data_IF_353586919903
#
_entry.id   IF_353586919903
#
_cell.length_a   1.000
_cell.length_b   1.000
_cell.length_c   1.000
_cell.angle_alpha   90.00
_cell.angle_beta   90.00
_cell.angle_gamma   90.00
#
_symmetry.space_group_name_H-M   'P 1'
#
loop_
_entity.id
_entity.type
_entity.pdbx_description
1 polymer ?
#
# COMPACT_ATOMS: atom_id res chain seq x y z
N UNK A 1 -22.90 1.73 -18.72
CA UNK A 1 -22.77 0.33 -17.91
C UNK A 1 -21.05 1.28 -17.39
N UNK A 2 -21.74 0.99 -15.79
CA UNK A 2 -21.03 1.77 -14.62
C UNK A 2 -19.97 0.41 -14.96
N UNK A 3 -18.43 1.01 -15.11
CA UNK A 3 -17.25 0.32 -14.50
C UNK A 3 -17.04 -0.76 -13.14
N UNK A 4 -16.84 -1.67 -12.97
CA UNK A 4 -16.64 -1.95 -11.00
C UNK A 4 -15.88 -1.60 -10.57
N UNK A 5 -15.97 -0.63 -9.49
CA UNK A 5 -14.46 0.01 -9.27
C UNK A 5 -13.66 -1.01 -8.61
N UNK A 6 -12.61 -0.65 -9.11
CA UNK A 6 -11.36 -2.17 -8.45
C UNK A 6 -12.32 -1.22 -7.42
N UNK A 7 -11.66 -3.11 -6.48
CA UNK A 7 -11.55 -3.41 -4.95
C UNK A 7 -10.54 -2.71 -4.40
N UNK A 8 -11.28 -2.09 -3.43
CA UNK A 8 -10.49 -0.75 -2.62
C UNK A 8 -9.14 -1.88 -2.03
N UNK A 9 -8.28 -1.08 -2.72
CA UNK A 9 -7.11 -2.14 -2.76
C UNK A 9 -5.59 -1.05 -1.76
N UNK A 10 -5.35 -1.79 -0.22
CA UNK A 10 -4.51 -1.11 0.85
C UNK A 10 -3.41 -1.16 -0.06
N UNK A 11 -2.26 -0.64 0.11
CA UNK A 11 -0.82 -0.74 -0.64
C UNK A 11 0.48 -0.75 0.55
N UNK A 12 1.13 -1.20 0.31
CA UNK A 12 2.47 -0.56 1.09
C UNK A 12 3.44 -0.43 -0.10
N UNK A 13 4.28 0.54 0.10
CA UNK A 13 4.95 0.92 -0.99
C UNK A 13 6.63 1.05 -0.23
N UNK A 14 7.53 0.66 -1.25
CA UNK A 14 8.93 1.19 -0.38
C UNK A 14 9.66 1.80 -1.63
N UNK A 15 9.83 2.76 -0.90
CA UNK A 15 10.67 3.84 -1.65
C UNK A 15 12.32 3.96 -1.09
N UNK A 16 12.94 3.03 -2.59
CA UNK A 16 14.41 3.08 -2.50
C UNK A 16 14.99 4.74 -2.47
N UNK A 17 16.97 4.37 -1.76
CA UNK A 17 17.58 5.78 -1.69
C UNK A 17 18.00 6.08 -2.98
N UNK A 18 17.41 5.76 -4.49
CA UNK A 18 17.73 6.29 -5.66
C UNK A 18 16.68 6.93 -6.01
N UNK A 19 15.15 7.29 -4.84
CA UNK A 19 13.89 7.38 -5.04
C UNK A 19 13.06 6.87 -5.66
N UNK A 20 13.19 5.71 -6.55
CA UNK A 20 12.67 4.56 -6.83
C UNK A 20 11.27 4.25 -5.60
N UNK A 21 10.15 4.41 -6.58
CA UNK A 21 8.90 3.64 -5.75
C UNK A 21 8.16 2.43 -6.27
N UNK A 22 8.11 1.48 -5.22
CA UNK A 22 8.08 -0.10 -5.25
C UNK A 22 6.95 -0.25 -5.18
N UNK A 23 5.89 -0.73 -5.22
CA UNK A 23 5.13 -1.33 -4.98
C UNK A 23 5.05 -2.68 -3.81
N UNK A 24 5.07 -3.09 -2.60
CA UNK A 24 5.70 -4.38 -1.78
C UNK A 24 4.30 -5.15 -1.71
N UNK A 25 3.39 -4.81 -2.27
CA UNK A 25 1.98 -5.54 -1.92
C UNK A 25 0.73 -4.78 -1.72
N UNK A 26 -0.29 -5.63 -2.16
CA UNK A 26 -1.50 -4.96 -2.19
C UNK A 26 -2.42 -5.83 -1.62
N UNK A 27 -3.11 -5.47 -0.51
CA UNK A 27 -4.58 -5.76 -0.07
C UNK A 27 -5.87 -5.77 0.25
N UNK A 28 -6.62 -6.42 0.44
CA UNK A 28 -7.80 -6.13 0.35
C UNK A 28 -8.26 -5.16 1.65
N UNK A 29 -7.54 -5.59 2.60
CA UNK A 29 -7.92 -5.22 3.79
C UNK A 29 -6.48 -4.04 5.23
N UNK A 30 -7.18 -3.23 5.13
CA UNK A 30 -6.23 -2.38 6.95
C UNK A 30 -5.29 -3.09 7.27
N UNK A 31 -5.70 -4.05 7.80
CA UNK A 31 -5.15 -5.25 9.00
C UNK A 31 -4.38 -5.57 8.33
N UNK A 32 -4.47 -6.65 7.36
CA UNK A 32 -3.28 -7.06 6.40
C UNK A 32 -2.10 -6.61 6.56
N UNK A 33 -2.85 -5.14 5.56
CA UNK A 33 -1.69 -4.03 5.17
C UNK A 33 -0.63 -3.77 6.13
N UNK A 34 -1.44 -3.54 7.50
CA UNK A 34 -0.79 -3.59 8.76
C UNK A 34 0.43 -4.53 9.63
N UNK A 35 -0.18 -5.83 9.32
CA UNK A 35 0.70 -7.03 9.80
C UNK A 35 1.82 -6.77 9.10
N UNK A 36 1.80 -6.85 7.48
CA UNK A 36 2.64 -6.80 6.63
C UNK A 36 4.01 -6.06 6.49
N UNK A 37 3.27 -4.41 6.77
CA UNK A 37 4.20 -3.50 7.27
C UNK A 37 5.12 -3.35 8.46
N UNK A 38 4.54 -4.09 9.88
CA UNK A 38 5.23 -4.31 10.93
C UNK A 38 6.27 -5.50 10.73
N UNK A 39 5.65 -6.32 9.62
CA UNK A 39 6.23 -7.19 9.50
C UNK A 39 8.05 -7.00 8.58
N UNK A 40 7.42 -5.96 7.48
CA UNK A 40 8.59 -5.50 6.64
C UNK A 40 9.93 -4.80 7.79
N UNK A 41 9.12 -4.01 8.55
CA UNK A 41 9.61 -2.79 9.30
C UNK A 41 10.85 -3.49 10.35
N UNK A 42 10.18 -4.52 11.07
CA UNK A 42 11.13 -5.55 12.33
C UNK A 42 11.89 -6.56 10.86
N UNK A 43 11.66 -7.14 9.99
CA UNK A 43 12.75 -7.96 9.35
C UNK A 43 13.94 -7.10 8.93
N UNK A 44 13.40 -5.65 8.37
CA UNK A 44 14.53 -5.14 8.33
C UNK A 44 15.17 -5.58 6.57
N UNK A 45 13.94 -6.48 5.84
CA UNK A 45 14.16 -6.83 5.08
C UNK A 45 14.54 -6.24 3.52
N UNK A 46 14.09 -4.75 3.68
CA UNK A 46 14.70 -3.54 3.09
C UNK A 46 15.73 -2.98 3.65
N UNK A 47 17.03 -3.09 3.92
CA UNK A 47 18.11 -1.87 4.95
C UNK A 47 17.89 -0.71 3.65
N UNK A 48 17.83 -0.52 2.54
CA UNK A 48 17.44 0.40 1.92
C UNK A 48 16.36 0.98 1.09
N UNK A 49 15.35 0.26 1.69
CA UNK A 49 14.02 1.11 1.36
C UNK A 49 13.07 1.58 2.71
N UNK A 50 12.76 3.03 2.42
CA UNK A 50 11.96 3.51 2.99
C UNK A 50 10.16 2.86 3.15
N UNK A 51 9.83 2.47 3.82
CA UNK A 51 8.50 1.58 3.76
C UNK A 51 7.92 2.04 4.27
N UNK A 52 6.51 3.01 2.97
CA UNK A 52 5.17 3.57 3.76
C UNK A 52 3.78 2.80 3.43
N UNK A 53 3.64 3.44 4.38
CA UNK A 53 1.93 2.38 4.46
C UNK A 53 0.97 3.53 3.38
N UNK A 54 0.72 3.20 2.43
CA UNK A 54 -0.41 3.71 1.20
C UNK A 54 -1.38 3.27 1.81
N UNK A 55 -2.55 4.14 2.24
CA UNK A 55 -3.92 4.20 2.65
C UNK A 55 -4.93 3.73 1.25
N UNK A 56 -5.88 3.08 1.26
CA UNK A 56 -6.55 3.16 -0.15
C UNK A 56 -6.99 4.55 -0.68
N UNK A 57 -6.92 4.49 -1.67
CA UNK A 57 -7.39 5.26 -2.53
C UNK A 57 -8.81 5.75 -2.12
N UNK A 58 -9.04 6.98 -1.60
CA UNK A 58 -10.45 7.34 -0.77
C UNK A 58 -11.60 6.54 -1.91
N UNK A 59 -12.44 5.87 -1.75
CA UNK A 59 -13.65 5.72 -2.80
C UNK A 59 -13.39 6.93 -3.74
N UNK A 60 -14.04 6.55 -5.02
CA UNK A 60 -14.21 7.89 -5.71
C UNK A 60 -15.53 8.36 -5.01
N UNK A 61 -15.10 9.63 -4.62
CA UNK A 61 -16.39 10.88 -4.05
C UNK A 61 -17.39 10.47 -4.64
N UNK A 62 -18.70 9.69 -3.80
CA UNK A 62 -20.06 9.92 -4.75
C UNK A 62 -20.13 11.15 -5.16
N UNK A 63 -20.19 11.73 -6.26
CA UNK A 63 -20.60 13.00 -6.52
C UNK A 63 -21.90 13.01 -6.78
N UNK A 64 -22.62 13.89 -5.92
CA UNK A 64 -23.73 14.25 -5.30
C UNK A 64 -24.90 14.35 -6.77
#
# INVERSE_FOLDING_TARGET
MKAPLPPILFRIVGIAGDGQTVTLGKYRTEAEAEADHARFAKEAYYRNLSIQKVPPPKPPAEKP
#
